data_IF_483100430660
#
_entry.id   IF_483100430660
#
_cell.length_a   1.000
_cell.length_b   1.000
_cell.length_c   1.000
_cell.angle_alpha   90.00
_cell.angle_beta   90.00
_cell.angle_gamma   90.00
#
_symmetry.space_group_name_H-M   'P 1'
#
loop_
_entity.id
_entity.type
_entity.pdbx_description
1 polymer ?
#
# COMPACT_ATOMS: atom_id res chain seq x y z
N UNK A 1 -30.15 13.14 12.49
CA UNK A 1 -29.05 12.28 12.36
C UNK A 1 -29.02 12.19 11.26
N UNK A 2 -27.93 13.28 10.19
CA UNK A 2 -27.70 12.91 8.97
C UNK A 2 -26.68 11.63 8.68
N UNK A 3 -27.37 10.70 7.95
CA UNK A 3 -26.12 9.33 7.48
C UNK A 3 -25.31 10.14 6.95
N UNK A 4 -23.67 9.77 6.89
CA UNK A 4 -22.32 10.08 6.50
C UNK A 4 -22.48 9.65 5.16
N UNK A 5 -22.28 10.92 4.52
CA UNK A 5 -22.64 10.84 2.97
C UNK A 5 -21.44 10.08 2.35
N UNK A 6 -21.56 9.27 1.57
CA UNK A 6 -20.19 8.81 0.95
C UNK A 6 -18.59 9.32 0.72
N UNK A 7 -18.53 11.04 0.49
CA UNK A 7 -17.33 11.68 0.38
C UNK A 7 -17.13 11.58 1.65
N UNK A 8 -17.77 11.77 3.19
CA UNK A 8 -17.05 11.85 4.04
C UNK A 8 -15.99 10.50 4.58
N UNK A 9 -16.03 9.57 3.65
CA UNK A 9 -15.34 8.07 4.10
C UNK A 9 -14.15 8.76 3.35
N UNK A 10 -13.78 9.47 2.46
CA UNK A 10 -12.26 10.09 1.35
C UNK A 10 -11.91 11.17 2.75
N UNK A 11 -12.34 11.69 3.69
CA UNK A 11 -11.12 12.58 4.38
C UNK A 11 -10.43 12.21 5.26
N UNK A 12 -9.10 12.01 4.75
CA UNK A 12 -7.73 11.49 5.46
C UNK A 12 -7.34 12.48 6.81
N UNK A 13 -8.09 13.47 6.59
CA UNK A 13 -7.63 15.13 7.30
C UNK A 13 -8.27 14.40 9.15
N UNK A 14 -9.51 13.82 8.97
CA UNK A 14 -9.70 13.28 10.11
C UNK A 14 -8.78 12.08 10.59
N UNK A 15 -8.84 12.11 12.31
CA UNK A 15 -8.19 10.85 12.87
C UNK A 15 -9.57 9.92 12.13
N UNK A 16 -8.66 8.67 11.91
CA UNK A 16 -9.19 7.39 11.98
C UNK A 16 -9.99 7.01 13.31
N UNK A 17 -11.19 6.00 12.87
CA UNK A 17 -11.55 5.48 13.90
C UNK A 17 -11.14 4.08 14.16
N UNK A 18 -10.45 3.70 15.31
CA UNK A 18 -10.15 2.21 15.05
C UNK A 18 -10.99 1.60 14.83
N UNK A 19 -10.76 1.16 13.51
CA UNK A 19 -11.71 -0.60 13.55
C UNK A 19 -11.43 -1.22 14.58
N UNK A 20 -12.24 -2.63 14.43
CA UNK A 20 -11.68 -3.65 15.29
C UNK A 20 -11.53 -4.71 14.55
N UNK A 21 -10.67 -5.56 15.78
CA UNK A 21 -8.61 -6.15 15.34
C UNK A 21 -9.76 -7.44 14.40
N UNK A 22 -8.77 -7.31 13.61
CA UNK A 22 -8.84 -7.89 12.31
C UNK A 22 -8.91 -9.80 12.96
N UNK A 23 -9.98 -10.66 12.62
CA UNK A 23 -10.43 -11.95 12.99
C UNK A 23 -9.34 -12.58 13.16
N UNK A 24 -9.02 -13.45 15.02
CA UNK A 24 -8.27 -14.20 14.84
C UNK A 24 -7.26 -15.02 13.71
N UNK A 25 -8.39 -16.16 12.72
CA UNK A 25 -7.98 -16.66 11.86
C UNK A 25 -6.93 -16.00 10.63
N UNK A 26 -7.56 -14.38 10.30
CA UNK A 26 -6.57 -13.90 9.68
C UNK A 26 -5.79 -13.22 10.13
N UNK A 27 -5.46 -12.86 11.31
CA UNK A 27 -4.05 -12.33 11.80
C UNK A 27 -3.43 -14.18 11.86
N UNK A 28 -3.60 -15.60 12.11
CA UNK A 28 -3.00 -16.57 12.14
C UNK A 28 -2.60 -16.94 10.49
N UNK A 29 -3.43 -17.04 9.22
CA UNK A 29 -2.94 -16.46 8.46
C UNK A 29 -2.14 -15.69 7.84
N UNK A 30 -2.17 -14.29 8.64
CA UNK A 30 -1.13 -13.48 7.89
C UNK A 30 0.07 -13.95 8.23
N UNK A 31 0.43 -14.32 9.52
CA UNK A 31 1.79 -14.55 10.17
C UNK A 31 2.60 -15.63 9.52
N UNK A 32 1.58 -16.88 9.53
CA UNK A 32 1.86 -17.67 8.18
C UNK A 32 2.47 -17.14 6.58
N UNK A 33 2.01 -16.49 6.38
CA UNK A 33 2.34 -15.43 4.91
C UNK A 33 3.73 -14.32 5.41
N UNK A 34 3.24 -13.80 6.60
CA UNK A 34 4.64 -13.52 6.90
C UNK A 34 6.12 -14.47 6.89
N UNK A 35 5.77 -15.52 7.55
CA UNK A 35 6.42 -16.42 7.97
C UNK A 35 7.34 -17.00 6.53
N UNK A 36 6.49 -17.49 5.98
CA UNK A 36 6.48 -18.48 4.64
C UNK A 36 6.76 -17.92 3.50
N UNK A 37 6.57 -16.61 3.56
CA UNK A 37 6.90 -16.01 2.00
C UNK A 37 7.59 -16.42 0.96
N UNK A 38 7.67 -15.89 -0.14
CA UNK A 38 8.55 -16.10 -1.27
C UNK A 38 9.86 -16.16 -0.75
N UNK A 39 10.80 -17.42 -0.81
CA UNK A 39 11.94 -17.13 0.03
C UNK A 39 13.16 -16.19 -0.58
N UNK A 40 13.01 -16.39 -1.98
CA UNK A 40 13.72 -14.93 -2.71
C UNK A 40 13.27 -13.67 -2.29
N UNK A 41 11.86 -13.79 -2.18
CA UNK A 41 11.40 -11.96 -2.10
C UNK A 41 11.46 -11.32 -0.54
N UNK A 42 11.40 -12.83 0.18
CA UNK A 42 11.72 -12.44 1.52
C UNK A 42 13.02 -12.19 1.87
N UNK A 43 14.24 -12.75 1.58
CA UNK A 43 15.88 -12.48 1.56
C UNK A 43 15.82 -10.89 1.31
N UNK A 44 14.63 -10.24 0.15
CA UNK A 44 15.39 -8.91 -0.02
C UNK A 44 14.02 -8.13 0.67
N UNK A 45 13.44 -8.22 1.15
CA UNK A 45 13.01 -7.83 2.76
C UNK A 45 11.26 -7.47 2.03
N UNK A 46 10.73 -8.29 1.23
CA UNK A 46 10.06 -8.12 0.80
C UNK A 46 8.55 -9.40 0.95
N UNK A 47 7.77 -9.16 1.41
CA UNK A 47 6.37 -10.06 1.49
C UNK A 47 5.63 -9.75 1.12
N UNK A 48 4.95 -11.15 0.11
CA UNK A 48 3.48 -10.78 -0.82
C UNK A 48 2.57 -11.72 -0.08
N UNK A 49 1.26 -10.58 0.05
CA UNK A 49 0.06 -11.84 0.80
C UNK A 49 -0.10 -12.42 -0.90
N UNK A 50 -0.08 -13.94 -1.10
CA UNK A 50 -0.12 -15.13 -1.84
C UNK A 50 -1.78 -15.15 -2.51
N UNK A 51 -2.37 -14.44 -1.10
CA UNK A 51 -4.67 -14.75 -1.34
C UNK A 51 -4.28 -13.36 -1.99
N UNK A 52 -3.93 -12.69 -2.80
CA UNK A 52 -4.06 -11.44 -3.26
C UNK A 52 -3.91 -10.76 -4.38
N UNK A 53 -3.15 -11.82 -5.11
CA UNK A 53 -2.61 -11.78 -6.54
C UNK A 53 -3.41 -11.85 -7.76
N UNK A 54 -3.86 -10.66 -8.01
CA UNK A 54 -5.07 -10.73 -9.13
C UNK A 54 -4.44 -12.23 -10.31
N UNK A 55 -5.81 -12.55 -10.29
CA UNK A 55 -5.24 -13.80 -11.38
C UNK A 55 -4.78 -13.31 -12.87
N UNK A 56 -4.93 -12.52 -13.01
CA UNK A 56 -4.00 -11.21 -14.18
C UNK A 56 -4.04 -10.13 -13.98
N UNK A 57 -3.03 -9.21 -15.21
CA UNK A 57 -2.67 -8.07 -14.80
C UNK A 57 -3.22 -6.99 -14.81
N UNK A 58 -3.23 -6.08 -13.91
CA UNK A 58 -4.47 -5.41 -13.64
C UNK A 58 -4.31 -4.58 -14.76
N UNK A 59 -4.88 -3.59 -15.42
CA UNK A 59 -5.45 -2.63 -16.84
C UNK A 59 -4.66 -1.21 -15.54
N UNK A 60 -4.16 -0.24 -16.49
CA UNK A 60 -4.02 1.08 -15.91
C UNK A 60 -5.24 1.90 -16.12
N UNK A 61 -5.76 2.45 -14.85
CA UNK A 61 -6.44 2.90 -15.00
C UNK A 61 -7.32 4.92 -15.99
N UNK A 62 -5.70 4.72 -16.56
CA UNK A 62 -5.91 5.89 -17.25
C UNK A 62 -5.57 5.67 -18.56
N UNK A 63 -5.54 4.38 -18.98
CA UNK A 63 -5.78 3.64 -20.31
C UNK A 63 -4.03 3.50 -20.58
N UNK A 64 -3.07 4.01 -20.25
CA UNK A 64 -1.39 3.73 -20.72
C UNK A 64 -0.61 2.98 -20.00
N UNK A 65 0.01 3.46 -18.89
CA UNK A 65 0.68 3.27 -17.62
C UNK A 65 -0.02 3.43 -16.49
N UNK A 66 0.21 2.38 -15.65
CA UNK A 66 0.00 2.22 -14.62
C UNK A 66 0.42 3.58 -13.36
N UNK A 67 -0.35 4.01 -12.92
CA UNK A 67 -0.01 5.01 -11.66
C UNK A 67 0.24 4.69 -10.01
N UNK A 68 1.50 4.84 -9.98
CA UNK A 68 1.74 4.42 -8.67
C UNK A 68 1.86 5.59 -7.58
N UNK A 69 0.62 5.42 -6.30
CA UNK A 69 0.73 6.96 -5.27
C UNK A 69 2.20 6.11 -4.35
N UNK A 70 2.96 6.94 -3.81
CA UNK A 70 4.15 7.07 -3.01
C UNK A 70 3.46 7.64 -1.99
N UNK A 71 3.29 6.99 -0.41
CA UNK A 71 3.45 7.98 0.33
C UNK A 71 4.59 7.83 1.71
N UNK A 72 5.31 9.20 1.63
CA UNK A 72 6.35 8.61 2.18
C UNK A 72 6.87 10.26 2.74
N UNK A 73 7.38 10.13 3.82
CA UNK A 73 7.72 11.83 4.73
C UNK A 73 9.26 11.81 4.12
N UNK A 74 9.91 11.24 3.91
CA UNK A 74 11.47 11.34 3.61
C UNK A 74 11.67 11.74 2.16
N UNK A 75 11.93 13.44 2.08
CA UNK A 75 11.96 13.94 0.63
C UNK A 75 12.78 13.05 0.05
N UNK A 76 13.77 12.69 0.46
CA UNK A 76 14.98 11.79 -0.45
C UNK A 76 14.64 10.55 -1.08
N UNK A 77 13.94 9.90 -0.19
CA UNK A 77 13.69 8.36 -0.49
C UNK A 77 12.35 8.64 -1.58
N UNK A 78 10.90 9.66 -1.12
CA UNK A 78 10.27 9.71 -2.32
C UNK A 78 10.85 9.75 -3.48
N UNK A 79 11.75 11.11 -3.79
CA UNK A 79 12.54 11.73 -5.11
C UNK A 79 12.88 10.10 -5.82
N UNK A 80 14.20 9.40 -4.93
CA UNK A 80 14.50 8.06 -5.15
C UNK A 80 13.52 6.93 -6.11
N UNK A 81 12.45 6.80 -5.09
CA UNK A 81 11.05 6.29 -5.79
C UNK A 81 10.64 6.52 -7.00
N UNK A 82 10.42 7.98 -6.82
CA UNK A 82 9.85 8.33 -8.20
C UNK A 82 10.97 8.10 -9.38
N UNK A 83 12.16 8.57 -9.19
CA UNK A 83 13.19 8.45 -10.43
C UNK A 83 12.97 6.89 -10.78
N UNK A 84 13.40 5.97 -9.78
CA UNK A 84 13.32 4.31 -10.66
C UNK A 84 11.96 3.89 -11.11
N UNK A 85 10.63 4.31 -10.68
CA UNK A 85 9.25 4.20 -10.66
C UNK A 85 8.86 4.58 -12.19
N UNK A 86 9.45 6.06 -12.46
CA UNK A 86 9.38 6.36 -13.70
C UNK A 86 10.49 5.83 -14.92
N UNK A 87 11.44 5.55 -14.11
CA UNK A 87 12.60 4.73 -15.21
C UNK A 87 11.75 3.49 -15.72
N UNK A 88 11.10 2.34 -14.81
CA UNK A 88 10.44 1.41 -14.99
C UNK A 88 9.18 1.72 -15.56
N UNK A 89 8.77 2.54 -16.61
CA UNK A 89 7.79 2.81 -17.16
C UNK A 89 6.16 3.42 -16.56
N UNK A 90 6.23 3.36 -14.85
CA UNK A 90 5.10 3.80 -14.13
C UNK A 90 5.18 5.31 -14.38
N UNK A 91 3.50 6.14 -14.04
CA UNK A 91 3.43 7.06 -13.72
C UNK A 91 3.46 7.36 -11.96
N UNK A 92 4.12 8.09 -11.26
CA UNK A 92 4.08 8.82 -9.90
C UNK A 92 3.47 9.98 -9.64
N UNK A 93 2.99 9.31 -8.41
CA UNK A 93 2.32 10.78 -7.56
C UNK A 93 2.44 10.58 -6.03
N UNK A 94 2.49 11.67 -5.53
CA UNK A 94 3.43 11.87 -4.11
C UNK A 94 2.89 12.58 -3.00
N UNK A 95 2.32 11.88 -1.85
CA UNK A 95 1.93 12.62 -0.45
C UNK A 95 2.79 12.51 0.57
N UNK A 96 2.69 13.16 1.53
CA UNK A 96 3.68 13.23 2.49
C UNK A 96 3.41 13.19 4.14
N UNK A 97 2.09 13.70 3.80
CA UNK A 97 1.24 14.04 5.22
C UNK A 97 -0.27 13.94 4.66
N UNK A 98 -1.25 13.80 5.81
CA UNK A 98 -2.55 13.27 5.54
C UNK A 98 -3.46 14.25 4.66
N UNK A 99 -2.81 15.63 4.40
CA UNK A 99 -3.75 16.25 3.82
C UNK A 99 -3.64 16.05 1.78
N UNK A 100 -1.96 15.91 1.69
CA UNK A 100 -1.50 15.84 0.60
C UNK A 100 -2.24 14.48 0.26
N UNK A 101 -2.31 13.16 0.61
CA UNK A 101 -3.16 12.04 0.49
C UNK A 101 -4.63 12.10 0.40
N UNK A 102 -5.23 13.70 1.27
CA UNK A 102 -6.27 13.29 0.42
C UNK A 102 -6.68 14.07 -0.93
N UNK A 103 -5.68 15.39 -0.83
CA UNK A 103 -5.86 15.91 -2.07
C UNK A 103 -5.23 14.70 -3.33
N UNK A 104 -4.66 13.62 -3.26
CA UNK A 104 -4.50 12.80 -4.19
C UNK A 104 -5.64 11.88 -4.28
N UNK A 105 -6.29 11.31 -3.16
CA UNK A 105 -7.21 10.55 -3.51
C UNK A 105 -8.87 11.46 -4.02
N UNK A 106 -8.64 12.65 -4.27
CA UNK A 106 -9.72 13.14 -5.00
C UNK A 106 -9.61 13.86 -6.32
N UNK A 107 -8.36 13.29 -7.05
CA UNK A 107 -8.03 13.33 -8.22
C UNK A 107 -8.52 12.49 -8.83
N UNK A 108 -8.88 12.62 -10.60
CA UNK A 108 -9.08 11.40 -11.12
C UNK A 108 -8.40 11.61 -12.33
N UNK A 109 -7.97 9.95 -12.92
CA UNK A 109 -8.68 8.90 -12.23
C UNK A 109 -7.55 8.66 -10.94
N UNK A 110 -7.92 7.72 -10.24
CA UNK A 110 -7.14 7.26 -9.18
C UNK A 110 -6.36 6.35 -9.42
N UNK A 111 -5.03 6.29 -8.27
CA UNK A 111 -3.79 5.38 -9.03
C UNK A 111 -4.14 3.84 -8.58
N UNK A 112 -3.60 3.45 -9.60
CA UNK A 112 -3.40 1.79 -9.69
C UNK A 112 -3.19 1.05 -8.42
N UNK A 113 -2.10 1.66 -7.89
CA UNK A 113 -1.31 0.82 -7.03
C UNK A 113 -0.46 2.57 -5.51
N UNK A 114 -1.03 2.07 -4.10
CA UNK A 114 -0.16 2.61 -3.28
C UNK A 114 1.18 2.03 -2.14
N UNK A 115 2.06 2.88 -2.72
CA UNK A 115 2.76 2.81 -1.82
C UNK A 115 2.52 3.19 -0.59
N UNK A 116 2.79 2.74 0.77
CA UNK A 116 2.10 3.36 1.71
C UNK A 116 3.69 3.29 3.06
N UNK A 117 3.95 4.03 3.57
CA UNK A 117 4.75 3.95 4.69
C UNK A 117 4.32 3.95 5.83
N UNK A 118 4.31 2.89 6.81
CA UNK A 118 3.71 2.96 7.88
C UNK A 118 3.78 4.23 9.11
N UNK A 119 5.02 4.73 9.33
CA UNK A 119 5.92 5.42 9.92
C UNK A 119 5.36 7.12 9.45
N UNK A 120 4.56 7.96 9.69
CA UNK A 120 4.32 8.99 8.56
C UNK A 120 4.58 10.22 10.23
N UNK A 121 4.52 11.58 9.86
CA UNK A 121 4.30 12.11 11.04
C UNK A 121 3.54 12.84 12.11
N UNK A 122 1.91 12.51 10.46
CA UNK A 122 0.64 12.93 11.05
C UNK A 122 -0.70 11.75 10.94
N UNK A 123 -0.11 10.69 10.83
CA UNK A 123 -0.95 9.63 10.91
C UNK A 123 0.05 8.28 10.89
N UNK A 124 -0.62 7.08 11.26
CA UNK A 124 -0.12 5.67 11.08
C UNK A 124 -0.80 5.36 9.84
N UNK A 125 0.37 4.67 8.92
CA UNK A 125 0.03 4.01 7.68
C UNK A 125 -0.91 2.75 7.73
N UNK A 126 -0.90 2.06 8.92
CA UNK A 126 -2.37 1.17 8.91
C UNK A 126 -3.70 1.84 9.20
N UNK A 127 -3.77 2.66 9.73
CA UNK A 127 -4.96 3.35 10.26
C UNK A 127 -4.87 3.98 8.45
N UNK A 128 -4.59 4.43 7.50
CA UNK A 128 -4.91 5.11 6.12
C UNK A 128 -5.29 3.81 5.81
N UNK A 129 -4.38 2.56 5.61
CA UNK A 129 -4.64 1.04 4.64
C UNK A 129 -6.35 0.66 5.40
N UNK A 130 -6.28 0.88 6.71
CA UNK A 130 -7.82 0.29 6.96
C UNK A 130 -9.15 1.38 6.82
N UNK A 131 -8.57 2.70 6.72
CA UNK A 131 -10.05 4.00 5.49
C UNK A 131 -9.93 3.34 4.72
N UNK A 132 -8.63 3.01 3.75
CA UNK A 132 -9.19 2.67 2.41
C UNK A 132 -9.54 1.46 1.98
N UNK A 133 -9.75 0.67 3.43
CA UNK A 133 -10.48 -1.01 2.98
C UNK A 133 -11.66 -0.60 3.29
N UNK A 134 -12.28 0.19 4.16
CA UNK A 134 -13.76 0.77 4.64
C UNK A 134 -14.23 1.51 3.50
N UNK A 135 -13.49 1.71 2.42
CA UNK A 135 -14.22 2.77 1.25
C UNK A 135 -14.56 1.66 -0.14
N UNK A 136 -15.61 2.06 -0.55
CA UNK A 136 -15.92 1.60 -1.43
C UNK A 136 -15.33 1.90 -2.82
N UNK A 137 -14.79 2.84 -2.68
CA UNK A 137 -13.82 3.21 -4.54
C UNK A 137 -12.70 2.80 -3.93
N UNK A 138 -11.99 2.80 -2.93
CA UNK A 138 -10.36 2.39 -2.30
C UNK A 138 -10.60 0.87 -2.01
N UNK A 139 -11.52 0.40 -1.66
CA UNK A 139 -11.00 -1.22 -1.23
C UNK A 139 -10.54 -2.37 -1.70
N UNK A 140 -10.21 -2.28 -2.90
CA UNK A 140 -9.91 -3.05 -3.72
C UNK A 140 -8.97 -2.56 -4.39
N UNK A 141 -8.23 -1.24 -4.12
CA UNK A 141 -7.11 -0.62 -4.60
C UNK A 141 -5.80 -1.11 -4.05
N UNK A 142 -4.93 -2.23 -4.68
CA UNK A 142 -3.53 -2.93 -4.25
C UNK A 142 -2.64 -1.31 -3.45
N UNK A 143 -2.12 -2.11 -2.30
CA UNK A 143 -1.75 -1.46 -1.44
C UNK A 143 0.03 -2.06 -0.78
N UNK A 144 0.92 -1.71 -1.51
CA UNK A 144 2.21 -2.34 -0.43
C UNK A 144 2.53 -1.36 0.46
N UNK A 145 2.69 -2.19 1.22
CA UNK A 145 3.28 -0.91 2.73
C UNK A 145 4.90 -0.96 2.78
N UNK A 146 5.52 -0.01 3.20
CA UNK A 146 6.69 0.30 2.71
C UNK A 146 6.95 0.81 4.89
N UNK A 147 7.99 0.05 5.09
CA UNK A 147 8.64 0.66 6.72
C UNK A 147 9.73 0.05 7.29
N UNK A 148 10.31 0.50 8.32
CA UNK A 148 11.41 0.69 8.87
C UNK A 148 11.30 -0.77 10.27
N UNK A 149 10.21 -1.16 10.18
CA UNK A 149 9.31 -2.03 10.97
C UNK A 149 9.35 -3.61 10.37
N UNK A 150 10.42 -4.23 10.73
CA UNK A 150 11.00 -5.37 10.00
C UNK A 150 10.49 -6.90 10.88
N UNK A 151 9.22 -6.81 11.87
CA UNK A 151 8.69 -7.73 13.01
C UNK A 151 7.52 -8.43 12.62
N UNK A 152 7.70 -9.08 12.32
CA UNK A 152 6.87 -10.27 11.54
C UNK A 152 5.47 -10.13 12.36
N UNK A 153 5.17 -9.90 13.20
CA UNK A 153 4.05 -9.21 13.53
C UNK A 153 3.36 -7.80 13.36
N UNK A 154 4.60 -6.83 13.21
CA UNK A 154 4.12 -5.70 12.07
C UNK A 154 3.35 -6.26 10.45
N UNK A 155 4.67 -6.99 9.96
CA UNK A 155 3.99 -7.41 8.83
C UNK A 155 2.87 -8.16 8.79
N UNK A 156 2.37 -9.29 9.75
CA UNK A 156 1.55 -9.64 9.81
C UNK A 156 0.30 -9.43 10.02
N UNK A 157 0.43 -7.60 10.64
CA UNK A 157 -0.63 -6.71 11.39
C UNK A 157 -1.03 -6.26 9.84
N UNK A 158 -0.09 -5.71 9.00
CA UNK A 158 -0.50 -4.91 7.54
C UNK A 158 -1.24 -5.69 6.65
N UNK A 159 -0.58 -7.01 6.73
CA UNK A 159 -1.25 -8.43 5.43
C UNK A 159 -2.76 -8.59 6.19
N UNK A 160 -2.61 -8.56 7.30
CA UNK A 160 -4.23 -8.80 8.44
C UNK A 160 -5.31 -7.83 7.91
N UNK A 161 -4.63 -6.20 8.20
CA UNK A 161 -5.47 -5.11 7.76
C UNK A 161 -5.75 -5.69 5.91
N UNK A 162 -5.28 -5.88 5.07
CA UNK A 162 -5.42 -6.14 3.83
C UNK A 162 -4.57 -5.72 2.87
N UNK A 163 -3.28 -5.74 3.51
CA UNK A 163 -2.24 -5.07 2.32
C UNK A 163 -2.05 -5.98 1.45
N UNK A 164 -1.59 -5.83 -0.10
CA UNK A 164 -1.51 -7.00 -0.65
C UNK A 164 0.22 -6.96 -0.59
N UNK A 165 0.96 -6.30 -0.13
CA UNK A 165 2.16 -6.45 -0.25
C UNK A 165 3.11 -5.48 1.19
N UNK A 166 4.07 -6.40 1.40
CA UNK A 166 5.00 -5.57 2.29
C UNK A 166 6.49 -5.66 2.29
N UNK A 167 7.34 -4.25 2.17
CA UNK A 167 8.55 -3.92 2.18
C UNK A 167 9.31 -3.35 3.46
N UNK A 168 10.28 -4.11 3.78
CA UNK A 168 11.18 -3.81 4.76
C UNK A 168 12.11 -2.58 4.15
N UNK A 169 12.36 -1.40 5.38
CA UNK A 169 13.26 -0.83 5.35
C UNK A 169 14.49 -0.81 6.14
N UNK A 170 16.01 -1.43 5.02
CA UNK A 170 16.39 -1.05 4.04
C UNK A 170 15.91 -2.16 3.02
N UNK A 171 15.42 -1.53 1.94
CA UNK A 171 14.92 -2.13 0.96
C UNK A 171 16.12 -2.08 0.08
N UNK A 172 16.00 -3.13 -0.96
CA UNK A 172 17.15 -2.98 -2.35
C UNK A 172 15.72 -2.03 -3.63
N UNK A 173 16.22 -0.89 -3.88
CA UNK A 173 15.45 -0.59 -5.28
C UNK A 173 14.91 -1.55 -6.01
N UNK A 174 15.36 -3.08 -6.61
CA UNK A 174 15.14 -4.13 -7.38
C UNK A 174 14.03 -4.59 -7.09
N UNK A 175 14.25 -4.81 -5.53
CA UNK A 175 13.21 -5.83 -4.75
C UNK A 175 11.10 -4.63 -4.35
N UNK A 176 11.73 -3.70 -4.44
CA UNK A 176 10.72 -2.53 -4.54
C UNK A 176 9.65 -2.83 -5.58
N UNK A 177 11.33 -2.48 -7.00
CA UNK A 177 10.08 -2.59 -8.43
C UNK A 177 9.47 -4.05 -8.47
N UNK A 178 10.18 -5.10 -8.01
CA UNK A 178 9.53 -6.44 -7.84
C UNK A 178 8.16 -6.68 -7.08
N UNK A 179 8.02 -5.94 -6.21
CA UNK A 179 6.71 -5.98 -5.56
C UNK A 179 5.66 -4.90 -6.07
N UNK A 180 6.26 -3.93 -6.49
CA UNK A 180 5.14 -3.02 -7.42
C UNK A 180 4.56 -4.19 -8.75
N UNK A 181 5.38 -4.94 -9.27
CA UNK A 181 5.14 -5.66 -10.98
C UNK A 181 3.77 -6.30 -10.13
N UNK A 182 4.60 -7.52 -9.23
CA UNK A 182 4.10 -8.71 -8.71
C UNK A 182 2.54 -8.31 -8.11
N UNK A 183 1.89 -7.14 -7.49
CA UNK A 183 1.17 -6.81 -7.31
C UNK A 183 0.24 -6.65 -8.18
N UNK A 184 0.77 -5.41 -9.45
CA UNK A 184 -0.20 -5.16 -10.41
C UNK A 184 0.12 -6.32 -11.65
N UNK A 185 0.53 -7.64 -10.94
CA UNK A 185 -0.20 -8.63 -11.88
C UNK A 185 1.11 -8.87 -12.98
N UNK A 186 1.80 -7.91 -13.45
CA UNK A 186 3.10 -7.58 -15.07
C UNK A 186 4.06 -8.12 -14.34
N UNK A 187 4.58 -9.27 -13.45
CA UNK A 187 6.31 -9.68 -13.88
C UNK A 187 6.43 -10.19 -14.84
N UNK A 188 7.66 -10.21 -15.07
CA UNK A 188 7.86 -10.30 -16.39
C UNK A 188 8.32 -11.74 -16.36
#
# INVERSE_FOLDING_TARGET
MSAPTEDDDLDFTRPAKPGPPPPPERMARARQEAATGRPELARQGFYVAMAKRPPSALVPRNGSRHTIFVVEDDAHLLKLVGEVLSGEGFLTRFARNRNEINAEFNKQPLPDLVLLDVSLPDTDGFAILERMRNNQKLAKMPVVMMTGKSDVTDIAKGLSLGADGYVTKPFKISGLVSAVKTVLGIDS
#
